data_IF_401866983980
#
_entry.id   IF_401866983980
#
_cell.length_a   1.000
_cell.length_b   1.000
_cell.length_c   1.000
_cell.angle_alpha   90.00
_cell.angle_beta   90.00
_cell.angle_gamma   90.00
#
_symmetry.space_group_name_H-M   'P 1'
#
loop_
_entity.id
_entity.type
_entity.pdbx_description
1 polymer ?
#
# COMPACT_ATOMS: atom_id res chain seq x y z
N UNK A 1 1.50 12.67 -11.95
CA UNK A 1 1.13 12.60 -11.83
C UNK A 1 1.16 11.20 -10.63
N UNK A 2 0.74 11.03 -10.26
CA UNK A 2 0.30 10.16 -9.51
C UNK A 2 -0.98 9.77 -10.18
N UNK A 3 -1.51 9.19 -11.06
CA UNK A 3 -2.56 9.04 -11.33
C UNK A 3 -2.93 7.86 -11.08
N UNK A 4 -1.58 6.30 -10.72
CA UNK A 4 -1.95 5.69 -10.19
C UNK A 4 -2.49 5.14 -8.70
N UNK A 5 -1.91 6.43 -8.13
CA UNK A 5 -2.52 6.64 -6.40
C UNK A 5 -4.18 6.51 -6.66
N UNK A 6 -4.63 7.72 -7.74
CA UNK A 6 -5.88 8.02 -7.40
C UNK A 6 -6.66 6.37 -7.85
N UNK A 7 -6.49 5.81 -8.96
CA UNK A 7 -6.53 4.28 -9.26
C UNK A 7 -6.94 3.26 -8.39
N UNK A 8 -5.62 3.48 -7.57
CA UNK A 8 -5.67 2.50 -6.31
C UNK A 8 -7.29 2.47 -5.18
N UNK A 9 -6.82 4.17 -4.69
CA UNK A 9 -7.52 4.71 -3.41
C UNK A 9 -8.85 3.91 -4.20
N UNK A 10 -9.34 4.53 -5.57
CA UNK A 10 -11.09 4.48 -5.95
C UNK A 10 -11.62 2.96 -5.77
N UNK A 11 -10.43 1.82 -5.98
CA UNK A 11 -10.95 0.81 -6.11
C UNK A 11 -10.58 -0.08 -5.07
N UNK A 12 -10.28 0.67 -3.71
CA UNK A 12 -9.81 0.25 -2.29
C UNK A 12 -10.95 -1.11 -1.58
N UNK A 13 -11.61 -0.69 -1.87
CA UNK A 13 -13.34 -1.28 -1.13
C UNK A 13 -13.24 -2.81 -2.57
N UNK A 14 -13.27 -2.67 -3.34
CA UNK A 14 -13.27 -3.86 -3.96
C UNK A 14 -12.22 -4.80 -4.04
N UNK A 15 -10.45 -4.23 -4.16
CA UNK A 15 -9.59 -4.75 -3.56
C UNK A 15 -9.31 -5.19 -1.88
N UNK A 16 -10.10 -4.48 -1.10
CA UNK A 16 -10.06 -5.49 0.49
C UNK A 16 -11.36 -6.45 0.49
N UNK A 17 -12.46 -6.29 -0.48
CA UNK A 17 -13.32 -7.37 -0.61
C UNK A 17 -12.70 -9.37 -1.02
N UNK A 18 -11.02 -8.89 -1.65
CA UNK A 18 -10.68 -10.01 -2.34
C UNK A 18 -10.30 -10.48 -1.11
N UNK A 19 -9.99 -12.07 -1.26
CA UNK A 19 -9.45 -13.14 -0.51
C UNK A 19 -8.14 -12.73 -0.26
N UNK A 20 -7.22 -12.27 -0.73
CA UNK A 20 -5.49 -12.05 -0.07
C UNK A 20 -5.26 -10.96 -0.53
N UNK A 21 -5.39 -10.45 0.65
CA UNK A 21 -5.56 -8.73 0.59
C UNK A 21 -5.45 -8.31 2.36
N UNK A 22 -5.21 -6.79 2.63
CA UNK A 22 -5.53 -6.21 3.57
C UNK A 22 -6.76 -5.83 3.80
N UNK A 23 -6.65 -6.33 5.52
CA UNK A 23 -8.00 -6.09 5.80
C UNK A 23 -8.68 -4.62 5.68
N UNK A 24 -10.07 -4.07 5.93
CA UNK A 24 -10.59 -2.49 5.83
C UNK A 24 -9.41 -1.93 7.04
N UNK A 25 -9.53 -2.40 8.05
CA UNK A 25 -8.70 -2.09 9.34
C UNK A 25 -7.64 -1.52 9.08
N UNK A 26 -6.78 -2.60 8.78
CA UNK A 26 -5.79 -2.31 8.24
C UNK A 26 -5.30 -1.50 7.41
N UNK A 27 -6.05 -1.80 6.23
CA UNK A 27 -5.49 -0.77 5.21
C UNK A 27 -5.56 0.59 6.00
N UNK A 28 -6.41 0.52 6.96
CA UNK A 28 -6.86 2.19 7.51
C UNK A 28 -6.01 2.94 8.24
N UNK A 29 -5.18 1.61 8.91
CA UNK A 29 -3.92 1.88 9.50
C UNK A 29 -3.09 2.57 8.31
N UNK A 30 -2.85 1.26 7.67
CA UNK A 30 -2.09 1.73 6.62
C UNK A 30 -1.92 2.95 6.08
N UNK A 31 -2.66 3.31 5.51
CA UNK A 31 -3.38 4.53 4.86
C UNK A 31 -2.87 5.75 5.68
N UNK A 32 -3.29 5.98 7.31
CA UNK A 32 -3.44 6.99 8.07
C UNK A 32 -1.57 7.00 8.31
N UNK A 33 -1.33 6.18 8.43
CA UNK A 33 0.35 6.09 8.38
C UNK A 33 0.97 6.46 7.26
N UNK A 34 0.68 6.36 6.20
CA UNK A 34 1.17 7.10 4.66
C UNK A 34 0.64 8.61 4.56
N UNK A 35 -0.28 8.73 5.32
CA UNK A 35 -0.86 10.39 4.91
C UNK A 35 0.09 11.06 6.36
N UNK A 36 0.15 10.93 7.51
CA UNK A 36 1.03 11.35 8.12
C UNK A 36 2.90 11.67 7.87
N UNK A 37 3.54 10.36 7.12
CA UNK A 37 4.60 10.18 6.65
C UNK A 37 4.89 11.45 5.47
N UNK A 38 3.82 10.96 5.00
CA UNK A 38 3.88 12.24 3.66
C UNK A 38 3.74 13.57 4.11
N UNK A 39 3.12 13.58 5.01
CA UNK A 39 2.46 15.27 5.74
C UNK A 39 3.77 15.64 6.29
N UNK A 40 5.10 14.78 6.40
CA UNK A 40 6.06 15.17 7.40
C UNK A 40 7.47 15.08 6.84
N UNK A 41 7.55 14.71 5.48
CA UNK A 41 7.90 14.78 4.33
C UNK A 41 8.99 13.54 4.11
N UNK A 42 8.73 12.94 4.67
CA UNK A 42 9.31 11.79 5.02
C UNK A 42 9.32 10.71 3.99
N UNK A 43 7.96 10.65 3.34
CA UNK A 43 7.13 9.57 2.02
C UNK A 43 6.94 10.20 1.34
N UNK A 44 7.05 9.99 -0.34
CA UNK A 44 6.36 11.06 -0.81
C UNK A 44 5.62 10.20 -1.76
N UNK A 45 5.69 8.45 -2.05
CA UNK A 45 5.16 7.99 -3.24
C UNK A 45 4.69 6.20 -2.55
N UNK A 46 4.75 5.54 -3.40
CA UNK A 46 3.98 3.97 -2.68
C UNK A 46 3.73 3.54 -3.77
N UNK A 47 3.97 2.24 -3.68
CA UNK A 47 3.46 1.66 -5.05
C UNK A 47 2.43 -0.03 -3.98
N UNK A 48 2.31 -0.35 -4.83
CA UNK A 48 1.27 -1.71 -4.38
C UNK A 48 1.80 -2.91 -4.91
N UNK A 49 1.59 -3.86 -4.85
CA UNK A 49 2.21 -5.23 -5.61
C UNK A 49 1.33 -6.58 -4.47
N UNK A 50 0.28 -6.97 -5.42
CA UNK A 50 -1.13 -8.05 -5.04
C UNK A 50 0.19 -9.27 -5.76
N UNK A 51 -0.14 -10.67 -4.84
CA UNK A 51 0.38 -11.54 -5.34
C UNK A 51 -0.73 -12.96 -5.12
N UNK A 52 -0.81 -13.93 -5.43
CA UNK A 52 -1.42 -14.81 -4.72
C UNK A 52 -1.00 -15.61 -3.28
N UNK A 53 0.23 -15.28 -2.94
CA UNK A 53 1.13 -15.49 -1.66
C UNK A 53 1.26 -14.36 -0.63
N UNK A 54 1.12 -12.96 -1.43
CA UNK A 54 1.78 -12.17 -0.70
C UNK A 54 0.86 -10.81 -1.04
N UNK A 55 0.58 -9.54 -0.29
CA UNK A 55 0.38 -8.02 -0.55
C UNK A 55 1.30 -7.16 0.32
N UNK A 56 1.63 -6.00 -0.50
CA UNK A 56 2.78 -5.18 0.42
C UNK A 56 2.60 -3.98 -0.47
N UNK A 57 2.59 -2.76 0.53
CA UNK A 57 2.68 -1.64 0.07
C UNK A 57 4.30 -1.18 0.23
N UNK A 58 4.76 -0.58 -0.59
CA UNK A 58 6.17 -0.12 -0.24
C UNK A 58 6.37 1.37 -0.57
N UNK A 59 6.81 2.23 0.72
CA UNK A 59 7.03 4.02 0.11
C UNK A 59 8.02 4.03 0.21
N UNK A 60 7.99 5.13 -0.92
CA UNK A 60 9.00 5.93 -1.35
C UNK A 60 9.30 6.61 -0.58
N UNK A 61 10.51 7.66 -0.61
CA UNK A 61 10.82 9.38 -0.48
C UNK A 61 11.06 9.54 -1.73
N UNK A 62 11.86 8.95 -2.94
CA UNK A 62 12.16 9.48 -4.52
C UNK A 62 11.45 8.46 -5.03
N UNK A 63 10.89 8.82 -6.21
CA UNK A 63 10.29 7.50 -6.99
C UNK A 63 11.04 6.71 -7.54
N UNK A 64 12.33 6.78 -7.83
CA UNK A 64 13.66 6.80 -8.66
C UNK A 64 14.53 5.66 -7.83
N UNK A 65 14.13 5.89 -6.37
CA UNK A 65 14.99 5.04 -5.33
C UNK A 65 14.21 3.59 -4.99
N UNK A 66 14.75 3.02 -4.05
CA UNK A 66 14.79 1.82 -3.30
C UNK A 66 13.54 2.33 -2.06
N UNK A 67 12.52 1.35 -2.13
CA UNK A 67 11.58 1.84 -1.03
C UNK A 67 12.16 1.80 0.21
N UNK A 68 11.86 2.70 0.98
CA UNK A 68 12.68 2.65 2.41
C UNK A 68 11.41 2.33 3.32
N UNK A 69 10.65 1.72 3.23
CA UNK A 69 9.92 1.07 4.31
C UNK A 69 8.97 -0.05 3.27
N UNK A 70 8.65 -0.87 3.92
CA UNK A 70 7.86 -2.13 3.13
C UNK A 70 6.78 -2.80 4.29
N UNK A 71 5.46 -2.65 4.17
CA UNK A 71 4.64 -3.27 4.73
C UNK A 71 3.69 -4.26 4.24
N UNK A 72 4.38 -6.27 4.82
CA UNK A 72 3.80 -7.19 4.11
C UNK A 72 2.56 -8.11 4.51
N UNK A 73 2.10 -8.53 3.94
CA UNK A 73 0.62 -9.57 4.68
C UNK A 73 1.17 -10.72 3.64
N UNK A 74 1.74 -12.30 4.75
CA UNK A 74 1.90 -12.82 3.93
C UNK A 74 0.49 -13.99 4.05
N UNK A 75 0.04 -14.84 3.05
CA UNK A 75 -0.90 -15.24 2.94
C UNK A 75 -0.17 -16.97 3.06
N UNK A 76 -1.01 -17.85 3.83
CA UNK A 76 -0.61 -19.42 4.08
C UNK A 76 -0.89 -19.96 2.57
N UNK A 77 -0.36 -21.03 2.22
CA UNK A 77 -0.97 -21.36 0.96
C UNK A 77 -1.70 -22.92 1.52
N UNK A 78 -2.91 -23.33 1.07
CA UNK A 78 -3.33 -24.23 1.47
C UNK A 78 -3.05 -25.79 0.62
#
# INVERSE_FOLDING_TARGET
MNKNLKLVVNNINDIADKKNFFEKNELKIILDLYAKMVSEGSWKDYGLNISSRQVSFSFFKNSAEKAIYKICKNFKAN
#
